data_IF_503672939604
#
_entry.id   IF_503672939604
#
_cell.length_a   1.000
_cell.length_b   1.000
_cell.length_c   1.000
_cell.angle_alpha   90.00
_cell.angle_beta   90.00
_cell.angle_gamma   90.00
#
_symmetry.space_group_name_H-M   'P 1'
#
loop_
_entity.id
_entity.type
_entity.pdbx_description
1 polymer ?
#
# COMPACT_ATOMS: atom_id res chain seq x y z
N UNK A 1 23.04 19.62 25.63
CA UNK A 1 22.19 19.36 26.83
C UNK A 1 21.44 17.86 26.58
N UNK A 2 21.64 17.08 27.15
CA UNK A 2 21.39 15.65 27.39
C UNK A 2 19.44 15.40 27.42
N UNK A 3 19.59 14.47 27.14
CA UNK A 3 18.07 13.81 26.64
C UNK A 3 16.74 13.52 27.82
N UNK A 4 15.78 13.74 27.90
CA UNK A 4 14.98 13.10 28.47
C UNK A 4 13.99 12.49 28.30
N UNK A 5 14.41 10.79 28.72
CA UNK A 5 13.83 10.09 28.19
C UNK A 5 13.72 8.84 29.79
N UNK A 6 14.34 9.30 31.14
CA UNK A 6 14.15 8.22 31.95
C UNK A 6 12.96 9.14 33.32
N UNK A 7 12.28 8.14 33.66
CA UNK A 7 11.15 8.57 34.90
C UNK A 7 9.99 8.65 34.05
N UNK A 8 9.09 7.03 34.64
CA UNK A 8 8.82 6.97 35.75
C UNK A 8 8.28 5.18 35.62
N UNK A 9 9.57 4.58 35.90
CA UNK A 9 8.86 3.13 36.32
C UNK A 9 8.87 3.43 37.97
N UNK A 10 7.60 2.45 38.35
CA UNK A 10 6.79 2.57 39.92
C UNK A 10 5.29 2.05 39.38
N UNK A 11 4.86 1.10 39.49
CA UNK A 11 5.53 0.07 40.59
C UNK A 11 4.26 0.25 41.64
N UNK A 12 3.03 0.25 41.53
CA UNK A 12 1.84 -0.28 42.72
C UNK A 12 1.47 -1.65 42.44
N UNK A 13 0.65 -2.47 43.38
CA UNK A 13 0.75 -3.86 44.08
C UNK A 13 -0.47 -3.80 43.90
N UNK A 14 -1.28 -4.31 43.26
CA UNK A 14 -2.93 -4.84 43.36
C UNK A 14 -3.31 -6.21 43.92
N UNK A 15 -3.21 -6.67 45.18
CA UNK A 15 -3.86 -8.07 45.78
C UNK A 15 -4.41 -8.89 44.85
N UNK A 16 -3.61 -10.31 45.60
CA UNK A 16 -4.54 -11.69 44.98
C UNK A 16 -5.86 -11.62 45.94
N UNK A 17 -6.77 -12.27 45.11
CA UNK A 17 -8.36 -12.77 45.72
C UNK A 17 -7.60 -14.60 45.91
N UNK A 18 -7.59 -15.01 46.77
CA UNK A 18 -7.54 -16.55 46.79
C UNK A 18 -8.96 -17.03 47.02
N UNK A 19 -9.47 -18.08 46.11
CA UNK A 19 -10.69 -19.17 46.40
C UNK A 19 -9.96 -20.35 46.28
N UNK A 20 -9.80 -21.29 47.13
CA UNK A 20 -9.84 -22.83 46.82
C UNK A 20 -11.58 -23.39 47.26
N UNK A 21 -11.88 -24.35 46.71
CA UNK A 21 -12.63 -24.96 46.60
C UNK A 21 -12.23 -26.46 45.99
N UNK A 22 -12.69 -27.41 47.00
CA UNK A 22 -11.98 -28.98 47.02
C UNK A 22 -12.68 -29.75 46.16
N UNK A 23 -11.68 -30.51 46.10
CA UNK A 23 -11.93 -31.96 44.93
C UNK A 23 -12.67 -32.93 45.74
N UNK A 24 -13.48 -34.17 44.88
CA UNK A 24 -14.06 -35.20 44.91
C UNK A 24 -14.75 -35.39 43.60
N UNK A 25 -14.01 -36.27 43.04
CA UNK A 25 -13.66 -37.65 42.91
C UNK A 25 -13.82 -38.74 41.48
N UNK A 26 -12.98 -39.41 40.90
CA UNK A 26 -13.05 -40.82 40.30
C UNK A 26 -14.19 -41.10 39.13
N UNK A 27 -13.08 -41.35 38.26
CA UNK A 27 -12.92 -42.53 37.03
C UNK A 27 -14.49 -42.26 36.00
N UNK A 28 -13.88 -42.66 34.95
CA UNK A 28 -13.54 -43.72 33.96
C UNK A 28 -13.83 -43.28 32.64
N UNK A 29 -12.62 -44.26 32.20
CA UNK A 29 -12.27 -44.14 30.43
C UNK A 29 -12.79 -43.94 29.15
N UNK A 30 -12.34 -42.72 28.40
CA UNK A 30 -12.35 -43.57 27.34
C UNK A 30 -11.26 -42.71 26.48
N UNK A 31 -10.45 -43.67 26.07
CA UNK A 31 -9.61 -43.29 24.65
C UNK A 31 -10.40 -42.70 22.98
N UNK A 32 -10.11 -41.67 23.00
CA UNK A 32 -10.60 -40.39 22.08
C UNK A 32 -9.81 -39.53 21.74
N UNK A 33 -8.61 -39.60 20.94
CA UNK A 33 -8.14 -38.35 20.16
C UNK A 33 -8.74 -37.94 19.14
N UNK A 34 -8.88 -36.35 19.15
CA UNK A 34 -8.83 -35.71 18.42
C UNK A 34 -7.55 -35.24 18.32
N UNK A 35 -6.90 -34.53 17.16
CA UNK A 35 -6.21 -34.14 16.28
C UNK A 35 -6.81 -32.64 16.36
N UNK A 36 -6.86 -31.67 17.19
CA UNK A 36 -6.80 -30.71 17.40
C UNK A 36 -5.61 -30.06 16.54
N UNK A 37 -6.21 -30.13 15.15
CA UNK A 37 -5.13 -28.80 14.06
C UNK A 37 -5.97 -27.26 14.52
N UNK A 38 -5.09 -26.70 14.78
CA UNK A 38 -5.38 -25.41 15.23
C UNK A 38 -4.74 -24.99 13.89
N UNK A 39 -5.79 -25.07 13.14
CA UNK A 39 -5.77 -24.87 11.64
C UNK A 39 -6.08 -23.08 11.86
N UNK A 40 -5.33 -22.02 12.12
CA UNK A 40 -5.81 -20.91 12.02
C UNK A 40 -5.87 -20.70 10.51
N UNK A 41 -7.34 -20.54 10.31
CA UNK A 41 -7.66 -20.30 9.34
C UNK A 41 -7.49 -19.10 8.33
N UNK A 42 -6.78 -19.06 8.02
CA UNK A 42 -6.71 -17.01 7.46
C UNK A 42 -8.19 -16.79 6.99
N UNK A 43 -8.67 -15.49 7.71
CA UNK A 43 -9.81 -14.97 7.41
C UNK A 43 -10.13 -15.13 6.13
N UNK A 44 -11.27 -15.22 5.51
CA UNK A 44 -11.36 -15.79 3.98
C UNK A 44 -11.26 -14.66 3.86
N UNK A 45 -10.44 -14.12 2.87
CA UNK A 45 -9.98 -12.99 2.00
C UNK A 45 -11.07 -12.68 1.15
N UNK A 46 -11.81 -13.46 0.33
CA UNK A 46 -13.09 -13.20 -0.35
C UNK A 46 -13.64 -12.95 0.33
N UNK A 47 -14.50 -12.94 1.51
CA UNK A 47 -15.24 -12.37 2.36
C UNK A 47 -15.21 -10.52 2.68
N UNK A 48 -13.95 -9.98 1.99
CA UNK A 48 -13.81 -8.39 1.81
C UNK A 48 -14.16 -8.21 1.08
N UNK A 49 -14.08 -8.94 0.10
CA UNK A 49 -14.26 -7.93 -1.58
C UNK A 49 -15.73 -7.74 -2.28
N UNK A 50 -15.95 -6.06 -1.56
CA UNK A 50 -17.08 -5.53 -2.09
C UNK A 50 -16.52 -5.07 -3.71
N UNK A 51 -17.99 -5.48 -4.07
CA UNK A 51 -17.85 -5.58 -6.10
C UNK A 51 -17.65 -3.76 -6.30
N UNK A 52 -18.26 -3.19 -5.12
CA UNK A 52 -18.18 -1.64 -5.40
C UNK A 52 -16.98 -1.38 -5.40
N UNK A 53 -15.97 -1.18 -4.47
CA UNK A 53 -14.38 -1.28 -4.62
C UNK A 53 -13.30 -1.85 -5.59
N UNK A 54 -13.88 -3.13 -6.38
CA UNK A 54 -13.39 -3.66 -7.21
C UNK A 54 -13.60 -2.79 -8.48
N UNK A 55 -15.11 -2.68 -8.65
CA UNK A 55 -15.21 -1.07 -10.23
C UNK A 55 -14.53 0.21 -10.24
N UNK A 56 -14.55 0.24 -8.47
CA UNK A 56 -14.03 1.87 -8.76
C UNK A 56 -12.21 1.64 -8.74
N UNK A 57 -11.51 0.30 -8.20
CA UNK A 57 -10.15 0.38 -8.12
C UNK A 57 -9.67 0.43 -9.85
N UNK A 58 -10.85 -0.14 -10.69
CA UNK A 58 -10.72 -0.59 -11.94
C UNK A 58 -10.83 1.10 -12.82
N UNK A 59 -11.89 2.03 -12.44
CA UNK A 59 -11.77 3.26 -12.88
C UNK A 59 -10.51 4.35 -12.34
N UNK A 60 -10.24 3.93 -11.51
CA UNK A 60 -8.71 4.45 -10.50
C UNK A 60 -7.48 4.39 -11.17
N UNK A 61 -7.30 2.87 -11.43
CA UNK A 61 -6.62 2.34 -12.38
C UNK A 61 -6.26 3.16 -13.93
N UNK A 62 -7.55 3.69 -14.69
CA UNK A 62 -7.76 4.46 -15.56
C UNK A 62 -7.16 5.51 -15.63
N UNK A 63 -7.67 6.67 -14.28
CA UNK A 63 -6.95 7.73 -13.97
C UNK A 63 -5.63 7.55 -13.70
N UNK A 64 -4.78 6.56 -12.96
CA UNK A 64 -3.32 6.72 -12.78
C UNK A 64 -2.94 6.58 -14.13
N UNK A 65 -3.06 5.58 -14.99
CA UNK A 65 -2.44 5.12 -16.21
C UNK A 65 -2.66 6.90 -17.30
N UNK A 66 -4.11 7.15 -17.18
CA UNK A 66 -3.67 8.69 -17.74
C UNK A 66 -3.17 9.69 -17.12
N UNK A 67 -2.84 9.69 -15.98
CA UNK A 67 -1.49 10.08 -15.18
C UNK A 67 -0.30 10.27 -15.57
N UNK A 68 -0.04 8.73 -15.41
CA UNK A 68 1.45 8.70 -15.61
C UNK A 68 1.26 8.46 -16.94
N UNK A 69 0.70 8.54 -18.01
CA UNK A 69 0.87 9.22 -19.88
C UNK A 69 0.92 10.45 -20.14
N UNK A 70 0.71 11.29 -18.83
CA UNK A 70 1.37 13.35 -18.69
C UNK A 70 2.35 13.53 -17.92
N UNK A 71 2.75 12.63 -17.18
CA UNK A 71 4.11 12.38 -16.28
C UNK A 71 4.84 12.97 -16.57
N UNK A 72 6.24 14.96 -16.46
CA UNK A 72 6.71 15.42 -16.18
C UNK A 72 7.88 14.84 -15.51
N UNK A 73 8.53 13.71 -16.18
CA UNK A 73 9.71 13.16 -15.50
C UNK A 73 11.00 13.75 -15.85
N UNK A 74 11.29 14.92 -15.31
CA UNK A 74 12.35 15.89 -15.52
C UNK A 74 12.17 17.02 -15.88
N UNK A 75 13.43 17.81 -15.98
CA UNK A 75 13.42 19.50 -16.71
C UNK A 75 12.34 19.96 -18.38
N UNK A 76 12.42 18.95 -18.97
CA UNK A 76 12.06 19.17 -20.53
C UNK A 76 11.29 18.74 -21.33
N UNK A 77 11.32 17.59 -20.99
CA UNK A 77 9.85 16.39 -21.71
C UNK A 77 8.68 15.35 -20.90
N UNK A 78 7.84 15.55 -21.24
CA UNK A 78 6.59 14.93 -20.80
C UNK A 78 7.12 13.42 -21.38
N UNK A 79 7.44 12.50 -20.34
CA UNK A 79 7.62 11.31 -21.16
C UNK A 79 6.29 10.08 -20.61
N UNK A 80 5.80 9.47 -21.97
CA UNK A 80 4.52 9.02 -21.95
C UNK A 80 5.21 7.50 -20.84
N UNK A 81 4.58 7.42 -19.69
CA UNK A 81 4.76 6.44 -18.62
C UNK A 81 3.54 5.35 -19.27
N UNK A 82 3.69 3.45 -19.05
CA UNK A 82 3.27 3.12 -19.39
C UNK A 82 3.08 1.71 -18.30
N UNK A 83 2.29 1.61 -17.23
CA UNK A 83 2.29 0.06 -16.90
C UNK A 83 1.96 -0.81 -17.47
N UNK A 84 2.86 -2.21 -17.01
CA UNK A 84 2.29 -3.58 -17.59
C UNK A 84 1.42 -4.01 -17.09
N UNK A 85 0.47 -5.35 -17.86
CA UNK A 85 -0.95 -5.78 -17.07
C UNK A 85 -0.71 -6.17 -16.27
N UNK A 86 0.38 -6.83 -15.98
CA UNK A 86 0.35 -7.65 -14.20
C UNK A 86 0.90 -6.80 -13.47
N UNK A 87 1.20 -5.44 -13.78
CA UNK A 87 1.88 -4.46 -12.42
C UNK A 87 0.31 -3.88 -12.30
N UNK A 88 -0.57 -3.61 -13.63
CA UNK A 88 -1.94 -3.17 -12.99
C UNK A 88 -2.62 -4.21 -12.04
N UNK A 89 -2.29 -5.48 -12.31
CA UNK A 89 -3.04 -6.67 -11.40
C UNK A 89 -2.83 -6.54 -10.53
N UNK A 90 -1.39 -6.53 -10.02
CA UNK A 90 -0.78 -6.63 -8.39
C UNK A 90 -1.10 -5.32 -7.95
N UNK A 91 -1.05 -3.97 -8.14
CA UNK A 91 -1.66 -2.88 -7.72
C UNK A 91 -2.88 -2.83 -7.19
N UNK A 92 -3.63 -3.40 -7.81
CA UNK A 92 -5.05 -3.59 -7.57
C UNK A 92 -5.21 -4.28 -6.65
N UNK A 93 -5.21 -5.26 -6.59
CA UNK A 93 -5.24 -6.09 -5.13
C UNK A 93 -4.68 -5.73 -4.24
N UNK A 94 -3.30 -4.65 -4.36
CA UNK A 94 -2.48 -4.60 -3.08
C UNK A 94 -3.66 -3.00 -2.56
N UNK A 95 -4.10 -2.52 -2.95
CA UNK A 95 -4.88 -1.29 -3.35
C UNK A 95 -5.79 -1.76 -2.38
N UNK A 96 -6.60 -2.81 -2.56
CA UNK A 96 -8.31 -3.26 -2.53
C UNK A 96 -7.58 -4.13 -0.97
N UNK A 97 -6.77 -4.47 -0.29
CA UNK A 97 -6.01 -5.37 0.59
C UNK A 97 -5.80 -4.39 1.54
N UNK A 98 -5.36 -3.39 1.21
CA UNK A 98 -4.83 -2.01 2.62
C UNK A 98 -6.05 -1.31 2.58
N UNK A 99 -6.65 -1.17 1.64
CA UNK A 99 -8.42 0.00 2.08
C UNK A 99 -9.59 -0.79 2.34
N UNK A 100 -9.26 -2.52 2.64
CA UNK A 100 -10.51 -3.16 3.04
C UNK A 100 -10.74 -2.72 4.46
N UNK A 101 -9.47 -2.43 4.71
CA UNK A 101 -10.05 -2.61 6.99
C UNK A 101 -9.83 -0.70 7.35
N UNK A 102 -10.34 -0.02 6.16
CA UNK A 102 -10.43 1.43 6.74
C UNK A 102 -11.83 1.69 6.64
N UNK A 103 -12.64 2.39 7.07
CA UNK A 103 -13.27 2.98 6.35
C UNK A 103 -14.00 3.66 5.28
N UNK A 104 -15.11 3.58 4.91
CA UNK A 104 -15.59 3.66 3.56
C UNK A 104 -14.86 2.70 2.64
N UNK A 105 -13.90 2.06 2.70
CA UNK A 105 -12.82 1.33 1.83
C UNK A 105 -12.28 1.70 1.36
N UNK A 106 -11.97 1.77 -0.05
CA UNK A 106 -10.99 2.11 -1.61
C UNK A 106 -11.33 3.94 -1.46
N UNK A 107 -12.89 3.96 -1.51
CA UNK A 107 -13.73 5.55 -1.04
C UNK A 107 -12.97 6.75 -0.48
N UNK A 108 -12.91 5.86 0.53
CA UNK A 108 -11.67 6.73 1.76
C UNK A 108 -10.63 7.07 1.72
N UNK A 109 -10.00 6.85 0.56
CA UNK A 109 -8.19 7.25 -0.15
C UNK A 109 -8.18 8.38 -0.74
N UNK A 110 -7.08 8.90 -0.20
CA UNK A 110 -6.42 9.64 -1.08
C UNK A 110 -4.88 8.77 -1.89
N UNK A 111 -4.82 8.83 -3.08
CA UNK A 111 -3.82 8.06 -3.60
C UNK A 111 -2.34 8.86 -4.16
N UNK A 112 -1.71 9.09 -3.21
CA UNK A 112 -0.41 9.85 -4.14
C UNK A 112 0.36 8.87 -4.56
N UNK A 113 0.40 9.58 -5.96
CA UNK A 113 1.24 8.46 -7.09
C UNK A 113 3.13 9.10 -7.56
N UNK A 114 3.61 8.25 -6.72
CA UNK A 114 4.92 8.77 -6.94
C UNK A 114 6.00 7.82 -8.31
N UNK A 115 6.78 8.20 -8.58
CA UNK A 115 7.98 7.81 -10.11
C UNK A 115 9.49 7.53 -8.80
N UNK A 116 9.78 6.11 -8.98
CA UNK A 116 11.18 5.89 -8.19
C UNK A 116 11.77 5.45 -9.50
N UNK A 117 13.16 6.59 -9.85
CA UNK A 117 14.28 6.58 -10.37
C UNK A 117 15.85 6.68 -9.81
N UNK A 118 16.50 5.81 -9.55
CA UNK A 118 17.76 5.48 -8.76
C UNK A 118 17.39 5.92 -7.60
N UNK A 119 17.92 7.06 -7.62
CA UNK A 119 17.41 7.56 -5.75
C UNK A 119 16.32 8.75 -5.71
N UNK A 120 16.04 9.43 -6.71
CA UNK A 120 15.21 10.33 -6.97
C UNK A 120 13.82 9.45 -6.99
N UNK A 121 12.74 10.03 -6.53
CA UNK A 121 11.29 10.03 -6.48
C UNK A 121 10.65 11.12 -7.10
N UNK A 122 10.08 10.93 -7.88
CA UNK A 122 9.27 12.14 -8.58
C UNK A 122 7.62 11.92 -8.30
N UNK A 123 7.30 12.68 -7.51
CA UNK A 123 5.70 13.47 -7.75
C UNK A 123 5.21 13.48 -8.89
N UNK A 124 4.01 12.67 -9.14
CA UNK A 124 3.55 12.21 -10.26
C UNK A 124 1.97 13.05 -10.52
N UNK A 125 1.69 13.17 -8.99
CA UNK A 125 0.13 13.18 -8.66
C UNK A 125 -0.77 12.89 -7.45
N UNK A 126 -1.85 13.96 -7.06
CA UNK A 126 -2.50 12.90 -6.36
C UNK A 126 -3.83 12.92 -6.79
N UNK A 127 -4.60 12.01 -6.17
CA UNK A 127 -5.80 11.56 -6.67
C UNK A 127 -6.77 10.97 -5.29
N UNK A 128 -7.73 12.12 -5.29
CA UNK A 128 -8.97 11.36 -4.25
C UNK A 128 -9.51 10.21 -4.86
N UNK A 129 -9.68 9.67 -4.26
CA UNK A 129 -10.72 8.70 -5.10
C UNK A 129 -12.05 8.48 -5.21
N UNK A 130 -13.00 9.10 -4.36
CA UNK A 130 -13.70 9.54 -4.42
C UNK A 130 -14.31 10.80 -4.01
N UNK A 131 -14.48 12.33 -5.14
CA UNK A 131 -14.54 13.43 -4.48
C UNK A 131 -16.14 13.72 -3.80
N UNK A 132 -16.51 12.78 -3.61
CA UNK A 132 -17.58 12.90 -2.33
C UNK A 132 -17.99 12.67 -0.77
N UNK A 133 -16.70 12.04 -0.78
CA UNK A 133 -15.83 11.24 0.41
C UNK A 133 -14.36 12.01 1.17
N UNK A 134 -14.87 12.68 2.12
CA UNK A 134 -13.62 13.31 2.54
C UNK A 134 -12.79 11.99 3.02
N UNK A 135 -11.52 12.17 2.05
CA UNK A 135 -10.30 10.93 2.41
C UNK A 135 -9.80 11.14 3.82
N UNK A 136 -9.22 10.21 4.49
CA UNK A 136 -9.58 9.45 6.09
C UNK A 136 -7.84 8.97 6.23
N UNK A 137 -7.33 8.04 4.88
CA UNK A 137 -6.15 7.27 4.56
C UNK A 137 -5.64 8.31 3.36
N UNK A 138 -4.27 7.91 3.40
CA UNK A 138 -3.18 7.77 2.44
C UNK A 138 -2.50 7.11 2.17
N UNK A 139 -2.93 6.29 0.33
CA UNK A 139 -2.23 5.04 -0.19
C UNK A 139 -1.02 6.18 -1.22
N UNK A 140 0.07 5.45 -0.28
CA UNK A 140 1.20 6.26 -1.28
C UNK A 140 1.91 5.19 -2.21
N UNK A 141 1.50 5.24 -3.67
CA UNK A 141 1.89 4.26 -4.57
C UNK A 141 2.89 4.70 -5.27
N UNK A 142 4.34 4.00 -4.97
CA UNK A 142 5.82 4.46 -5.85
C UNK A 142 5.98 3.38 -6.73
N UNK A 143 5.94 3.58 -7.72
CA UNK A 143 6.10 3.04 -9.08
C UNK A 143 7.56 3.07 -9.34
N UNK A 144 8.74 1.94 -10.09
CA UNK A 144 9.82 1.90 -10.29
C UNK A 144 10.17 2.53 -12.19
N UNK A 145 10.63 3.14 -12.18
CA UNK A 145 11.30 3.12 -13.43
C UNK A 145 11.70 1.98 -14.09
N UNK A 146 12.19 0.83 -15.24
CA UNK A 146 13.16 0.00 -15.90
C UNK A 146 14.11 0.72 -16.02
N UNK A 147 15.05 0.16 -15.05
CA UNK A 147 16.60 0.83 -15.20
C UNK A 147 17.33 0.21 -16.13
N UNK A 148 17.01 -0.80 -16.54
CA UNK A 148 17.69 -1.36 -18.42
C UNK A 148 17.30 -0.20 -19.28
N UNK A 149 16.32 0.49 -19.38
CA UNK A 149 15.67 1.05 -20.61
C UNK A 149 16.29 2.69 -20.38
N UNK A 150 16.37 3.05 -19.23
CA UNK A 150 16.89 4.61 -18.77
C UNK A 150 18.07 5.15 -19.36
N UNK A 151 18.70 4.41 -19.36
CA UNK A 151 20.65 5.04 -19.50
C UNK A 151 20.73 5.62 -21.12
N UNK A 152 20.04 4.44 -21.81
CA UNK A 152 20.12 4.01 -23.68
C UNK A 152 19.56 5.48 -23.81
N UNK A 153 18.53 6.33 -23.04
CA UNK A 153 17.50 7.27 -23.98
C UNK A 153 18.06 8.85 -22.87
N UNK A 154 19.00 8.60 -22.31
CA UNK A 154 19.16 10.13 -21.58
C UNK A 154 19.72 11.00 -22.45
N UNK A 155 20.93 9.84 -23.43
CA UNK A 155 21.42 10.99 -24.53
C UNK A 155 20.58 10.76 -25.64
N UNK A 156 19.50 10.27 -26.10
CA UNK A 156 18.70 10.64 -26.72
C UNK A 156 17.41 11.85 -26.53
N UNK A 157 17.38 12.38 -25.25
CA UNK A 157 16.21 13.23 -24.25
C UNK A 157 17.68 14.37 -24.15
N UNK A 158 18.54 14.36 -24.17
CA UNK A 158 19.59 15.39 -23.99
C UNK A 158 20.16 16.24 -25.11
N UNK A 159 20.67 14.96 -26.29
CA UNK A 159 20.81 15.85 -27.67
C UNK A 159 20.11 15.31 -28.92
N UNK A 160 19.16 15.18 -28.69
CA UNK A 160 18.22 15.28 -30.21
C UNK A 160 17.61 16.32 -30.63
N UNK A 161 17.13 17.00 -31.97
CA UNK A 161 17.06 17.84 -32.05
C UNK A 161 15.35 18.66 -31.61
N UNK A 162 14.89 19.55 -31.19
CA UNK A 162 13.85 19.30 -29.72
C UNK A 162 12.72 19.68 -30.93
N UNK A 163 12.76 19.46 -32.36
CA UNK A 163 11.16 19.90 -32.97
C UNK A 163 10.92 18.84 -34.01
N UNK A 164 10.96 17.36 -33.76
CA UNK A 164 9.98 16.61 -34.23
C UNK A 164 8.52 16.54 -33.81
N UNK A 165 7.51 17.00 -34.21
CA UNK A 165 6.43 17.32 -33.70
C UNK A 165 5.67 15.33 -33.63
N UNK A 166 6.16 14.61 -32.49
CA UNK A 166 5.25 13.16 -32.44
C UNK A 166 6.16 12.26 -31.83
N UNK A 167 7.24 12.68 -31.67
CA UNK A 167 8.46 11.50 -31.31
C UNK A 167 8.50 11.92 -29.71
N UNK A 168 7.17 11.25 -28.66
CA UNK A 168 7.03 11.25 -27.41
C UNK A 168 7.26 9.77 -27.21
N UNK A 169 8.92 9.57 -27.05
CA UNK A 169 9.25 8.05 -26.72
C UNK A 169 8.09 7.93 -25.33
N UNK A 170 7.43 6.66 -25.35
CA UNK A 170 7.02 6.05 -24.05
C UNK A 170 7.69 5.05 -23.41
N UNK A 171 7.76 5.24 -22.14
CA UNK A 171 8.80 4.70 -21.29
C UNK A 171 7.91 3.04 -20.12
N UNK A 172 8.17 1.96 -20.12
CA UNK A 172 8.15 1.26 -19.52
C UNK A 172 8.45 1.18 -17.99
N UNK A 173 7.50 0.93 -17.01
CA UNK A 173 7.62 0.71 -15.53
C UNK A 173 8.06 -0.55 -15.68
N UNK A 174 9.10 -0.92 -14.85
CA UNK A 174 9.20 -2.17 -13.40
C UNK A 174 7.66 -2.71 -12.64
N UNK A 175 7.92 -3.78 -12.89
CA UNK A 175 7.07 -4.67 -12.42
C UNK A 175 7.32 -4.54 -10.90
N UNK A 176 8.50 -3.96 -9.99
CA UNK A 176 8.14 -3.32 -8.95
C UNK A 176 7.54 -2.66 -8.28
N UNK A 177 6.84 -2.47 -7.13
CA UNK A 177 5.96 -1.26 -6.57
C UNK A 177 6.23 -1.23 -5.28
N UNK A 178 5.56 0.05 -5.18
CA UNK A 178 5.53 0.06 -2.80
C UNK A 178 4.26 0.73 -2.83
N UNK A 179 3.29 0.29 -2.17
CA UNK A 179 1.98 1.30 -1.58
C UNK A 179 2.76 1.52 0.40
N UNK A 180 2.35 1.91 0.35
CA UNK A 180 2.58 2.70 2.08
C UNK A 180 1.19 3.41 2.04
N UNK A 181 0.65 3.04 3.58
CA UNK A 181 -0.80 3.28 3.91
C UNK A 181 -0.67 4.33 5.40
N UNK A 182 -1.52 5.55 5.15
CA UNK A 182 -1.01 6.12 6.36
C UNK A 182 -2.57 6.70 6.86
N UNK A 183 -2.69 7.01 8.21
CA UNK A 183 -4.09 7.43 8.48
C UNK A 183 -4.17 8.92 8.39
N UNK A 184 -5.01 9.90 8.11
CA UNK A 184 -4.66 11.26 7.93
C UNK A 184 -5.31 11.82 9.33
N UNK A 185 -5.70 11.17 10.51
CA UNK A 185 -6.22 11.83 11.55
C UNK A 185 -6.09 11.22 12.10
N UNK A 186 -5.05 10.36 12.94
CA UNK A 186 -4.60 9.36 13.68
C UNK A 186 -3.18 10.02 14.32
N UNK A 187 -2.95 9.67 15.56
CA UNK A 187 -1.78 9.57 16.32
C UNK A 187 -0.45 8.31 16.02
N UNK A 188 -1.09 7.76 15.79
CA UNK A 188 -0.50 6.00 15.42
C UNK A 188 0.65 6.36 14.39
N UNK A 189 1.84 5.57 14.70
CA UNK A 189 3.25 5.72 13.92
C UNK A 189 2.85 4.82 12.35
N UNK A 190 3.29 5.13 11.31
CA UNK A 190 3.30 4.40 9.69
C UNK A 190 3.31 3.41 9.76
N UNK A 191 2.61 2.07 9.08
CA UNK A 191 2.76 0.99 9.16
C UNK A 191 3.54 0.70 7.24
N UNK A 192 4.36 0.38 6.88
CA UNK A 192 5.23 0.09 5.94
C UNK A 192 5.20 -1.34 5.78
N UNK A 193 4.13 -1.74 4.40
CA UNK A 193 4.47 -3.43 4.40
C UNK A 193 5.33 -3.46 2.62
N UNK A 194 6.08 -3.79 2.63
CA UNK A 194 7.18 -4.32 1.41
C UNK A 194 6.31 -5.73 0.93
N UNK A 195 6.30 -5.60 -0.23
CA UNK A 195 5.35 -6.59 -1.19
C UNK A 195 6.70 -7.15 -2.11
#
# INVERSE_FOLDING_TARGET
MPGLWERLAGGERGRLETSDCESLGSASGSEGDPEYADEASLPDLDLLHDPEDELLCANLMDVVQATLGKAPLGPKRCSRLLMPEQLVAQVRTELLRLACSEPCGLRGALLDLCVEHGKACHDVGHIAVDPAVVPTFQLTLVLRLDSRLWPKIQGLFASGPAFTPGFSQSLKLGTGFRVIKKKLYSSEQLLIEEC
#
